data_IF_258243081234
#
_entry.id   IF_258243081234
#
_cell.length_a   1.000
_cell.length_b   1.000
_cell.length_c   1.000
_cell.angle_alpha   90.00
_cell.angle_beta   90.00
_cell.angle_gamma   90.00
#
_symmetry.space_group_name_H-M   'P 1'
#
loop_
_entity.id
_entity.type
_entity.pdbx_description
1 polymer ?
#
# COMPACT_ATOMS: atom_id res chain seq x y z
N UNK A 1 -3.51 9.61 -27.62
CA UNK A 1 -5.01 8.48 -26.61
C UNK A 1 -5.11 9.25 -25.31
N UNK A 2 -6.44 9.76 -25.10
CA UNK A 2 -6.65 10.03 -23.89
C UNK A 2 -6.67 9.16 -22.38
N UNK A 3 -6.29 10.16 -21.59
CA UNK A 3 -6.84 9.57 -20.34
C UNK A 3 -7.68 8.75 -19.47
N UNK A 4 -8.45 8.69 -20.44
CA UNK A 4 -9.73 7.97 -20.08
C UNK A 4 -9.90 6.53 -21.50
N UNK A 5 -9.42 5.42 -21.59
CA UNK A 5 -10.21 4.44 -21.91
C UNK A 5 -10.91 3.29 -21.07
N UNK A 6 -11.65 2.14 -21.46
CA UNK A 6 -12.52 1.40 -20.71
C UNK A 6 -11.60 -0.17 -21.03
N UNK A 7 -10.92 -0.03 -20.40
CA UNK A 7 -10.08 -1.16 -19.84
C UNK A 7 -10.89 -2.15 -19.14
N UNK A 8 -11.39 -3.51 -18.84
CA UNK A 8 -11.92 -4.60 -18.47
C UNK A 8 -11.01 -4.48 -16.90
N UNK A 9 -11.30 -4.15 -15.70
CA UNK A 9 -10.93 -4.12 -14.55
C UNK A 9 -10.37 -5.70 -13.91
N UNK A 10 -9.91 -5.85 -13.33
CA UNK A 10 -8.88 -7.11 -13.17
C UNK A 10 -9.95 -7.88 -12.28
N UNK A 11 -10.21 -9.26 -12.03
CA UNK A 11 -11.36 -9.56 -11.03
C UNK A 11 -10.49 -9.42 -9.67
N UNK A 12 -11.58 -9.00 -8.77
CA UNK A 12 -11.14 -8.61 -7.26
C UNK A 12 -9.88 -6.93 -7.25
N UNK A 13 -9.88 -6.67 -8.57
CA UNK A 13 -8.95 -5.78 -8.58
C UNK A 13 -7.67 -6.56 -8.33
N UNK A 14 -7.06 -7.40 -8.51
CA UNK A 14 -5.62 -7.92 -8.52
C UNK A 14 -4.50 -7.45 -9.37
N UNK A 15 -3.49 -6.60 -8.71
CA UNK A 15 -2.85 -6.53 -9.22
C UNK A 15 -0.89 -6.90 -8.55
N UNK A 16 0.11 -8.04 -9.06
CA UNK A 16 0.68 -7.94 -8.20
C UNK A 16 1.67 -6.89 -8.23
N UNK A 17 2.59 -6.56 -7.04
CA UNK A 17 3.06 -5.02 -7.20
C UNK A 17 4.29 -5.44 -7.57
N UNK A 18 4.51 -4.53 -8.72
CA UNK A 18 5.85 -4.59 -9.08
C UNK A 18 6.85 -3.87 -8.68
N UNK A 19 8.07 -4.30 -8.64
CA UNK A 19 9.53 -3.52 -8.14
C UNK A 19 9.46 -2.65 -7.92
N UNK A 20 8.99 -1.43 -9.48
CA UNK A 20 9.06 0.24 -9.83
C UNK A 20 8.02 0.66 -9.00
N UNK A 21 7.23 0.10 -8.39
CA UNK A 21 6.55 0.50 -7.43
C UNK A 21 6.59 1.08 -5.74
N UNK A 22 7.33 -0.11 -6.06
CA UNK A 22 8.07 -0.07 -4.15
C UNK A 22 9.00 0.41 -4.14
N UNK A 23 10.48 0.72 -5.40
CA UNK A 23 11.67 1.94 -5.48
C UNK A 23 11.34 3.20 -4.39
N UNK A 24 10.31 3.97 -5.00
CA UNK A 24 10.31 5.19 -4.34
C UNK A 24 9.76 5.04 -3.05
N UNK A 25 9.08 3.87 -2.56
CA UNK A 25 9.12 3.85 -1.31
C UNK A 25 10.15 3.53 -0.05
N UNK A 26 11.26 2.48 -0.85
CA UNK A 26 12.65 1.62 -0.13
C UNK A 26 13.57 3.06 1.04
N UNK A 27 13.52 4.12 0.85
CA UNK A 27 14.14 5.26 1.26
C UNK A 27 13.42 6.01 2.65
N UNK A 28 12.30 4.99 2.74
CA UNK A 28 11.05 5.86 3.89
C UNK A 28 11.50 4.74 4.75
N UNK A 29 11.73 3.66 4.86
CA UNK A 29 11.51 2.25 5.54
C UNK A 29 12.70 1.70 6.42
N UNK A 30 14.25 2.97 6.33
CA UNK A 30 15.44 2.89 6.84
C UNK A 30 15.12 2.43 8.14
N UNK A 31 14.20 3.15 9.29
CA UNK A 31 13.75 2.75 10.67
C UNK A 31 13.47 1.64 10.78
N UNK A 32 12.52 0.87 9.65
CA UNK A 32 11.53 -0.26 10.04
C UNK A 32 12.48 -1.33 9.91
N UNK A 33 12.17 -2.43 10.92
CA UNK A 33 13.00 -4.48 10.94
C UNK A 33 11.76 -4.78 10.43
N UNK A 34 10.51 -5.18 10.97
CA UNK A 34 9.06 -5.86 10.82
C UNK A 34 8.54 -5.51 10.23
N UNK A 35 7.48 -5.90 9.31
CA UNK A 35 6.01 -5.62 8.70
C UNK A 35 5.37 -6.25 8.78
N UNK A 36 4.09 -5.86 8.20
CA UNK A 36 3.12 -7.08 7.90
C UNK A 36 2.46 -6.92 6.82
N UNK A 37 2.23 -7.82 5.83
CA UNK A 37 1.09 -7.59 4.19
C UNK A 37 -0.20 -8.45 4.92
N UNK A 38 -1.07 -7.41 4.83
CA UNK A 38 -2.69 -8.51 5.03
C UNK A 38 -3.37 -8.53 3.80
N UNK A 39 -3.04 -8.28 2.65
CA UNK A 39 -3.96 -8.15 1.41
C UNK A 39 -2.14 -8.49 0.27
N UNK A 40 -1.96 -10.18 0.57
CA UNK A 40 -0.44 -9.98 -0.21
C UNK A 40 -0.97 -10.92 -1.26
N UNK A 41 -1.59 -11.10 -1.59
CA UNK A 41 -2.04 -11.66 -2.84
C UNK A 41 -0.95 -12.77 -3.60
N UNK A 42 -0.54 -12.74 -4.34
CA UNK A 42 0.56 -13.77 -5.17
C UNK A 42 2.06 -13.21 -4.44
N UNK A 43 2.22 -12.95 -3.31
CA UNK A 43 3.38 -12.23 -2.34
C UNK A 43 4.33 -11.22 -3.30
N UNK A 44 4.18 -10.83 -4.45
CA UNK A 44 4.99 -10.03 -4.86
C UNK A 44 5.61 -9.06 -3.90
N UNK A 45 4.78 -8.16 -3.06
CA UNK A 45 5.40 -7.44 -2.29
C UNK A 45 6.21 -7.61 -1.17
N UNK A 46 5.94 -9.25 -0.52
CA UNK A 46 6.74 -9.97 0.24
C UNK A 46 8.04 -10.17 -0.74
N UNK A 47 7.83 -10.60 -1.87
CA UNK A 47 9.00 -10.97 -2.44
C UNK A 47 10.06 -10.12 -2.62
N UNK A 48 10.00 -8.82 -3.09
CA UNK A 48 10.89 -7.49 -3.33
C UNK A 48 11.19 -7.43 -1.78
N UNK A 49 10.60 -6.98 -0.84
CA UNK A 49 10.70 -6.54 0.59
C UNK A 49 12.10 -7.68 0.97
N UNK A 50 11.76 -8.59 0.71
CA UNK A 50 12.99 -10.06 1.49
C UNK A 50 14.37 -9.58 0.55
N UNK A 51 14.52 -8.94 -0.54
CA UNK A 51 16.03 -8.43 -1.05
C UNK A 51 16.24 -7.02 -0.13
N UNK A 52 15.66 -6.61 0.76
CA UNK A 52 15.74 -5.61 1.94
C UNK A 52 16.35 -5.75 3.48
N UNK A 53 16.58 -5.39 4.28
CA UNK A 53 17.15 -5.52 5.45
C UNK A 53 15.24 -5.46 6.11
N UNK A 54 14.19 -5.45 5.73
CA UNK A 54 12.62 -5.88 6.30
C UNK A 54 12.12 -7.21 6.20
N UNK A 55 11.93 -7.94 7.71
CA UNK A 55 11.41 -9.36 7.55
C UNK A 55 9.74 -8.58 7.84
N UNK A 56 8.76 -10.11 6.88
CA UNK A 56 7.69 -9.73 6.70
C UNK A 56 7.30 -10.29 7.93
N UNK A 57 6.72 -10.15 9.08
CA UNK A 57 6.48 -10.97 10.11
C UNK A 57 5.25 -12.35 9.78
N UNK A 58 4.40 -11.60 9.43
CA UNK A 58 2.62 -11.64 8.72
C UNK A 58 2.66 -11.66 7.67
N UNK A 59 2.06 -12.39 6.73
CA UNK A 59 1.10 -11.99 5.08
C UNK A 59 0.25 -13.43 5.17
N UNK A 60 -1.17 -12.20 4.73
CA UNK A 60 -2.39 -12.94 4.45
C UNK A 60 -3.16 -12.68 3.23
N UNK A 61 -3.82 -13.12 2.81
CA UNK A 61 -4.81 -12.50 1.57
C UNK A 61 -5.62 -14.03 1.76
N UNK A 62 -7.74 -13.15 1.36
CA UNK A 62 -8.77 -14.12 1.08
C UNK A 62 -8.39 -14.79 0.35
N UNK A 63 -7.43 -15.02 -0.83
CA UNK A 63 -7.40 -15.64 -2.04
C UNK A 63 -5.76 -16.14 -2.40
N UNK A 64 -4.96 -17.05 -1.63
CA UNK A 64 -3.36 -16.68 -1.78
C UNK A 64 -2.97 -17.10 -2.69
N UNK A 65 -2.34 -16.49 -3.51
CA UNK A 65 -1.65 -17.13 -5.01
C UNK A 65 -0.26 -17.51 -4.73
N UNK A 66 0.42 -17.82 -3.40
CA UNK A 66 1.33 -18.10 -3.03
C UNK A 66 1.70 -18.79 -1.90
N UNK A 67 2.69 -19.96 -2.11
CA UNK A 67 2.97 -20.41 -0.43
C UNK A 67 3.44 -19.40 0.76
N UNK A 68 2.98 -19.96 1.90
CA UNK A 68 3.25 -19.16 3.03
C UNK A 68 2.48 -17.97 3.14
N UNK A 69 1.57 -17.52 1.97
CA UNK A 69 0.50 -16.80 2.61
C UNK A 69 -0.69 -17.10 3.65
N UNK A 70 -1.14 -16.62 4.34
CA UNK A 70 -1.64 -17.19 5.44
C UNK A 70 -3.22 -17.35 4.43
N UNK A 71 -4.46 -17.86 4.66
CA UNK A 71 -5.83 -18.01 3.55
C UNK A 71 -6.73 -16.87 5.21
N UNK A 72 -6.75 -15.72 4.55
CA UNK A 72 -7.51 -15.02 6.61
C UNK A 72 -7.81 -13.64 5.92
N UNK A 73 -8.84 -13.26 6.08
CA UNK A 73 -9.37 -11.82 6.22
C UNK A 73 -8.56 -10.61 6.61
N UNK A 74 -8.07 -9.54 5.60
CA UNK A 74 -7.01 -8.76 6.44
C UNK A 74 -7.86 -7.78 7.92
N UNK A 75 -8.90 -8.09 8.25
CA UNK A 75 -10.03 -7.41 9.13
C UNK A 75 -9.78 -8.61 10.35
N UNK A 76 -9.36 -10.07 10.09
CA UNK A 76 -9.66 -10.99 11.10
C UNK A 76 -8.55 -10.78 11.93
N UNK A 77 -6.84 -10.32 11.39
CA UNK A 77 -5.91 -10.27 12.19
C UNK A 77 -5.99 -9.82 13.56
N UNK A 78 -5.57 -10.71 14.24
CA UNK A 78 -5.39 -10.15 16.03
C UNK A 78 -4.14 -9.24 16.37
N UNK A 79 -4.49 -8.33 17.70
CA UNK A 79 -3.34 -7.69 17.60
C UNK A 79 -1.62 -8.31 18.21
N UNK A 80 -1.92 -9.80 18.49
CA UNK A 80 -0.94 -10.33 18.87
C UNK A 80 -0.02 -11.05 17.53
N UNK A 81 -0.35 -10.57 16.48
CA UNK A 81 0.25 -10.88 14.93
C UNK A 81 1.03 -9.83 14.56
N UNK A 82 0.24 -8.41 14.77
CA UNK A 82 1.07 -7.23 14.56
C UNK A 82 2.22 -6.70 15.95
N UNK A 83 1.88 -7.08 16.99
CA UNK A 83 2.48 -6.43 18.30
C UNK A 83 4.21 -6.02 17.92
N UNK A 84 4.81 -6.78 17.52
CA UNK A 84 6.22 -6.51 16.94
C UNK A 84 6.20 -5.75 15.20
N UNK A 85 5.46 -5.36 15.03
CA UNK A 85 5.37 -4.78 13.44
C UNK A 85 5.84 -3.09 13.68
N UNK A 86 6.61 -3.02 13.10
CA UNK A 86 6.78 -1.59 13.06
C UNK A 86 5.86 -0.68 11.98
N UNK A 87 5.67 -1.62 11.04
CA UNK A 87 4.60 -1.23 9.66
C UNK A 87 3.67 -2.20 9.12
N UNK A 88 2.43 -1.89 8.72
CA UNK A 88 1.72 -2.16 7.78
C UNK A 88 2.33 -1.92 6.37
N UNK A 89 2.33 -2.53 5.18
CA UNK A 89 2.74 -2.30 3.92
C UNK A 89 1.96 -2.79 3.18
N UNK A 90 1.11 -2.48 2.38
CA UNK A 90 0.54 -3.14 1.40
C UNK A 90 -0.18 -2.24 0.04
N UNK A 91 -0.38 -3.17 -0.55
CA UNK A 91 -1.06 -2.33 -1.84
C UNK A 91 -2.40 -3.43 -1.77
N UNK A 92 -3.64 -2.59 -1.26
CA UNK A 92 -4.93 -2.93 -1.10
C UNK A 92 -5.28 -2.85 -2.49
N UNK A 93 -6.55 -3.81 -2.54
CA UNK A 93 -7.20 -3.68 -3.56
C UNK A 93 -8.22 -2.32 -3.46
N UNK A 94 -8.57 -2.23 -5.05
CA UNK A 94 -8.52 -0.78 -5.27
C UNK A 94 -10.65 -0.34 -5.22
N UNK A 95 -10.73 -0.88 -4.39
CA UNK A 95 -11.87 -0.87 -3.69
C UNK A 95 -12.01 0.22 -2.50
N UNK A 96 -12.78 1.44 -2.88
CA UNK A 96 -12.91 2.50 -1.88
C UNK A 96 -13.24 1.93 -0.99
N UNK A 97 -14.23 1.60 -0.62
CA UNK A 97 -14.73 1.19 1.32
C UNK A 97 -13.70 0.02 1.91
N UNK A 98 -12.69 -0.76 1.23
CA UNK A 98 -11.81 -1.42 1.79
C UNK A 98 -10.21 -0.56 1.88
N UNK A 99 -10.22 0.47 0.99
CA UNK A 99 -9.19 0.96 1.12
C UNK A 99 -9.55 1.67 2.60
N UNK A 100 -10.75 2.99 2.46
CA UNK A 100 -10.82 3.44 3.92
C UNK A 100 -10.92 2.43 5.25
N UNK A 101 -11.51 1.27 4.87
CA UNK A 101 -11.38 0.25 6.32
C UNK A 101 -10.38 -0.16 6.53
N UNK A 102 -9.19 -0.30 5.87
CA UNK A 102 -7.79 -0.45 5.98
C UNK A 102 -7.24 1.00 6.78
N UNK A 103 -7.26 2.25 6.20
CA UNK A 103 -7.06 3.13 6.92
C UNK A 103 -7.76 3.15 8.42
N UNK A 104 -8.90 2.98 8.71
CA UNK A 104 -9.21 2.74 9.99
C UNK A 104 -8.97 1.81 11.04
N UNK A 105 -9.25 0.76 10.30
CA UNK A 105 -8.60 -0.72 11.12
C UNK A 105 -7.06 -0.63 11.31
N UNK A 106 -6.10 -0.36 10.62
CA UNK A 106 -4.41 -0.46 10.97
C UNK A 106 -3.92 0.89 11.42
N UNK A 107 -4.97 1.75 11.04
CA UNK A 107 -3.69 3.14 11.14
C UNK A 107 -4.52 3.90 12.57
N UNK A 108 -5.68 3.78 12.67
CA UNK A 108 -6.51 4.52 13.76
C UNK A 108 -6.84 3.35 14.80
N UNK A 109 -7.50 2.42 14.93
CA UNK A 109 -7.48 1.51 15.58
C UNK A 109 -6.80 0.51 16.26
N UNK A 110 -5.71 0.12 15.59
CA UNK A 110 -4.63 -0.75 15.72
C UNK A 110 -3.36 0.35 16.07
N UNK A 111 -3.67 1.00 15.57
CA UNK A 111 -2.47 2.47 16.16
C UNK A 111 -0.57 2.10 15.22
N UNK A 112 -0.81 1.52 14.22
CA UNK A 112 0.19 0.84 13.50
C UNK A 112 0.42 2.00 12.18
N UNK A 113 1.44 2.35 12.03
CA UNK A 113 2.22 3.36 10.61
C UNK A 113 1.43 2.56 9.69
N UNK A 114 0.98 2.87 8.75
CA UNK A 114 0.27 1.85 7.68
C UNK A 114 0.50 2.58 6.20
N UNK A 115 1.18 2.14 5.38
CA UNK A 115 1.84 2.49 4.10
C UNK A 115 0.81 1.64 2.80
N UNK A 116 0.06 2.54 2.53
CA UNK A 116 -0.92 2.08 1.15
C UNK A 116 -0.40 2.63 0.05
N UNK A 117 -0.80 1.76 -1.32
CA UNK A 117 -0.35 2.16 -2.78
C UNK A 117 -1.46 2.23 -3.38
N UNK A 118 -1.90 3.66 -3.89
CA UNK A 118 -3.36 3.12 -4.74
C UNK A 118 -3.06 4.86 -5.48
N UNK A 119 -4.41 5.37 -5.98
CA UNK A 119 -4.40 6.80 -6.84
C UNK A 119 -3.45 7.60 -6.49
N UNK A 120 -2.92 8.65 -6.80
CA UNK A 120 -2.07 9.94 -6.54
C UNK A 120 -3.17 10.78 -6.36
N UNK A 121 -4.81 10.88 -7.14
CA UNK A 121 -5.25 11.85 -6.82
C UNK A 121 -6.64 11.76 -6.18
N UNK A 122 -6.55 10.42 -5.19
CA UNK A 122 -7.27 10.31 -4.38
C UNK A 122 -7.28 11.13 -2.98
N UNK A 123 -6.50 11.72 -2.58
CA UNK A 123 -6.01 12.84 -1.80
C UNK A 123 -6.92 13.91 -1.95
N UNK A 124 -7.44 14.24 -3.26
CA UNK A 124 -8.07 15.41 -3.76
C UNK A 124 -9.55 15.58 -3.76
N UNK A 125 -9.81 14.22 -3.14
CA UNK A 125 -11.57 13.85 -3.61
C UNK A 125 -12.22 13.72 -2.43
N UNK A 126 -13.46 14.11 -1.98
CA UNK A 126 -14.48 14.78 -1.61
C UNK A 126 -14.60 13.49 -0.09
N UNK A 127 -14.25 11.95 -1.06
CA UNK A 127 -13.99 10.85 0.25
C UNK A 127 -12.86 10.76 1.28
N UNK A 128 -11.54 11.47 0.48
CA UNK A 128 -10.73 10.85 1.29
C UNK A 128 -10.80 12.39 2.73
N UNK A 129 -11.31 13.37 2.46
CA UNK A 129 -11.20 14.29 3.42
C UNK A 129 -11.11 14.13 4.78
N UNK A 130 -12.02 13.29 5.66
CA UNK A 130 -11.75 12.37 6.85
C UNK A 130 -10.65 12.00 7.14
N UNK A 131 -10.10 11.19 6.18
CA UNK A 131 -8.63 10.53 6.71
C UNK A 131 -7.09 11.32 6.21
N UNK A 132 -7.57 12.35 5.96
CA UNK A 132 -6.25 13.49 5.37
C UNK A 132 -5.45 13.73 6.59
N UNK A 133 -6.34 13.76 7.69
CA UNK A 133 -6.13 13.97 8.98
C UNK A 133 -4.94 13.30 9.56
N UNK A 134 -4.85 12.37 8.99
CA UNK A 134 -4.32 11.10 9.30
C UNK A 134 -2.91 10.80 8.91
N UNK A 135 -3.02 11.21 7.35
CA UNK A 135 -2.27 11.02 6.72
C UNK A 135 -0.99 12.00 7.09
N UNK A 136 0.14 11.51 7.11
CA UNK A 136 1.74 11.69 7.07
C UNK A 136 2.21 12.31 5.99
N UNK A 137 2.68 11.43 5.00
CA UNK A 137 3.44 11.20 3.68
C UNK A 137 2.65 10.78 2.75
N UNK A 138 2.71 11.66 1.74
CA UNK A 138 2.55 11.20 0.02
C UNK A 138 3.78 10.62 -0.63
N UNK A 139 4.18 9.68 -0.97
CA UNK A 139 5.78 9.61 -2.01
C UNK A 139 4.79 9.41 -3.45
N UNK A 140 5.54 10.00 -4.48
CA UNK A 140 4.87 9.67 -5.63
C UNK A 140 5.89 8.65 -6.18
N UNK A 141 5.40 7.60 -6.51
CA UNK A 141 5.38 6.63 -7.66
C UNK A 141 5.60 7.03 -9.16
N UNK A 142 4.66 7.45 -9.71
CA UNK A 142 4.10 7.50 -11.09
C UNK A 142 3.16 6.57 -11.40
N UNK A 143 3.40 6.47 -12.79
CA UNK A 143 2.29 5.36 -13.99
C UNK A 143 3.49 3.85 -13.41
N UNK A 144 2.53 3.11 -13.19
CA UNK A 144 3.39 1.53 -13.33
C UNK A 144 2.78 0.99 -14.39
N UNK A 145 3.76 -0.12 -14.51
CA UNK A 145 3.36 -1.20 -15.57
C UNK A 145 3.52 -2.20 -14.80
N UNK A 146 1.73 -2.50 -14.17
CA UNK A 146 1.03 -3.93 -13.37
C UNK A 146 1.16 -4.93 -14.39
N UNK A 147 1.42 -4.92 -16.25
CA UNK A 147 1.39 -6.14 -16.55
C UNK A 147 2.43 -5.96 -17.59
N UNK A 148 3.96 -6.77 -17.07
CA UNK A 148 5.05 -6.50 -17.41
C UNK A 148 5.05 -6.68 -19.20
N UNK A 149 4.31 -7.50 -19.63
CA UNK A 149 4.16 -7.98 -21.10
C UNK A 149 2.88 -6.65 -21.85
N UNK A 150 2.24 -5.91 -21.09
CA UNK A 150 1.28 -5.18 -22.03
C UNK A 150 2.25 -4.03 -22.90
N UNK A 151 1.48 -3.58 -23.80
CA UNK A 151 2.57 -2.50 -24.45
C UNK A 151 1.93 -1.36 -23.74
N UNK A 152 1.57 -1.21 -22.59
CA UNK A 152 1.06 0.13 -22.05
C UNK A 152 1.33 0.52 -20.99
N UNK A 153 1.70 1.26 -19.90
CA UNK A 153 1.91 1.53 -18.57
C UNK A 153 0.62 2.11 -18.11
N UNK A 154 0.34 1.84 -16.74
CA UNK A 154 -1.23 2.55 -16.24
C UNK A 154 -1.18 3.85 -16.75
N UNK A 155 -2.53 4.17 -16.84
CA UNK A 155 -2.56 5.89 -17.33
C UNK A 155 -2.71 6.66 -16.23
N UNK A 156 -2.97 6.17 -15.20
CA UNK A 156 -3.08 6.90 -14.02
C UNK A 156 -1.94 6.52 -12.75
N UNK A 157 -1.86 7.38 -12.26
CA UNK A 157 -0.38 7.65 -11.01
C UNK A 157 -0.81 7.13 -9.89
N UNK A 158 0.08 6.46 -9.36
CA UNK A 158 0.19 6.14 -7.63
C UNK A 158 0.87 7.01 -6.68
N UNK A 159 0.55 6.62 -5.73
CA UNK A 159 1.79 6.99 -4.67
C UNK A 159 1.42 5.63 -3.66
N UNK A 160 2.33 6.53 -2.35
CA UNK A 160 2.74 5.44 -1.23
C UNK A 160 2.22 6.72 -0.78
N UNK A 161 0.70 6.06 0.29
CA UNK A 161 0.52 7.11 1.10
C UNK A 161 0.47 6.61 2.78
N UNK A 162 1.02 7.41 3.82
CA UNK A 162 1.29 6.62 5.40
C UNK A 162 0.37 7.28 6.24
N UNK A 163 -0.37 6.25 6.77
CA UNK A 163 -1.57 6.63 8.06
C UNK A 163 -1.03 6.51 8.86
N UNK A 164 -1.14 7.07 10.02
CA UNK A 164 -1.06 6.70 10.91
C UNK A 164 -2.05 7.19 12.40
N UNK A 165 -2.41 6.77 13.51
CA UNK A 165 -3.41 7.04 14.94
C UNK A 165 -3.41 8.74 14.89
N UNK A 166 -2.05 9.41 14.90
CA UNK A 166 -1.90 10.97 15.16
C UNK A 166 -2.64 11.95 14.56
N UNK A 167 -3.51 12.85 14.71
CA UNK A 167 -4.02 14.00 13.84
C UNK A 167 -2.77 14.95 14.03
N UNK A 168 -2.73 15.29 12.53
CA UNK A 168 -1.80 16.46 12.66
C UNK A 168 -1.85 17.32 11.57
N UNK A 169 -0.39 18.03 11.05
CA UNK A 169 -0.42 19.11 9.88
C UNK A 169 -0.63 18.36 8.88
N UNK A 170 -0.85 18.70 7.31
CA UNK A 170 -1.13 18.98 6.26
C UNK A 170 0.55 17.55 5.93
N UNK A 171 -0.16 16.43 5.22
CA UNK A 171 0.90 15.45 4.77
C UNK A 171 2.36 16.22 4.19
N UNK A 172 3.00 15.37 3.88
CA UNK A 172 4.59 16.45 3.40
C UNK A 172 4.55 15.21 1.97
N UNK A 173 4.62 16.26 0.77
CA UNK A 173 4.20 15.44 -0.39
C UNK A 173 5.89 15.28 -0.69
N UNK A 174 6.18 14.33 -1.12
CA UNK A 174 7.50 13.92 -1.53
C UNK A 174 7.88 13.60 -3.39
N UNK A 175 7.97 14.33 -3.87
CA UNK A 175 8.14 14.21 -5.28
C UNK A 175 8.99 13.02 -5.70
N UNK A 176 8.74 12.80 -7.11
CA UNK A 176 9.94 11.46 -7.81
C UNK A 176 11.20 11.40 -7.48
N UNK A 177 11.80 10.87 -6.88
CA UNK A 177 12.95 10.64 -6.19
C UNK A 177 13.58 11.77 -5.10
N UNK A 178 12.44 12.49 -4.35
CA UNK A 178 12.75 13.14 -3.34
C UNK A 178 12.49 12.07 -2.44
N UNK A 179 13.60 12.24 -1.22
CA UNK A 179 13.38 11.59 0.32
C UNK A 179 13.59 12.23 1.93
N UNK A 180 13.60 11.79 2.69
CA UNK A 180 14.19 12.35 3.69
C UNK A 180 15.24 12.88 4.19
N UNK A 181 15.40 13.84 4.36
CA UNK A 181 17.02 14.55 4.74
C UNK A 181 17.41 14.15 5.53
#
# INVERSE_FOLDING_TARGET
MGKRSDFPRRERDFYPTPPSALIPLLPFLGDYQYYVEPMSGDGSLVKYLNDTHLECIWSSDIEPQAKGIKKMDAFDIEESEILQADAIITNPPWHRPLLHQTIEYFAIKMGKPTWLLFDHDWSCTKQSAPYMIHCRKVVAVGRVKWIPDSKHTSKDSVCWYLFNQVKGSAPRFYGRGLKEE
#
